data_IF_766999807684
#
_entry.id   IF_766999807684
#
_cell.length_a   1.000
_cell.length_b   1.000
_cell.length_c   1.000
_cell.angle_alpha   90.00
_cell.angle_beta   90.00
_cell.angle_gamma   90.00
#
_symmetry.space_group_name_H-M   'P 1'
#
loop_
_entity.id
_entity.type
_entity.pdbx_description
1 polymer ?
#
# COMPACT_ATOMS: atom_id res chain seq x y z
N UNK A 1 -10.32 -2.23 7.24
CA UNK A 1 -9.91 -1.34 6.74
C UNK A 1 -10.19 0.13 7.34
N UNK A 2 -8.29 0.65 7.52
CA UNK A 2 -8.57 1.70 7.98
C UNK A 2 -7.58 2.69 7.16
N UNK A 3 -8.27 3.82 7.47
CA UNK A 3 -7.29 5.46 6.45
C UNK A 3 -6.39 5.20 6.30
N UNK A 4 -5.52 5.38 5.12
CA UNK A 4 -4.09 4.83 5.46
C UNK A 4 -3.71 6.50 5.96
N UNK A 5 -3.26 6.61 6.99
CA UNK A 5 -2.87 8.33 7.24
C UNK A 5 -1.33 9.22 6.46
N UNK A 6 -0.71 8.17 5.89
CA UNK A 6 0.28 9.00 5.05
C UNK A 6 -0.53 9.17 3.88
N UNK A 7 -1.22 8.92 3.37
CA UNK A 7 -2.10 9.57 2.52
C UNK A 7 -3.28 10.08 2.33
N UNK A 8 -3.62 10.07 3.63
CA UNK A 8 -5.14 10.57 3.93
C UNK A 8 -6.03 10.03 3.18
N UNK A 9 -6.07 8.82 3.08
CA UNK A 9 -7.26 7.94 2.24
C UNK A 9 -6.89 8.45 0.17
N UNK A 10 -6.10 9.05 0.34
CA UNK A 10 -5.86 9.30 -1.24
C UNK A 10 -5.24 8.51 -2.27
N UNK A 11 -4.30 7.68 -2.01
CA UNK A 11 -3.26 6.33 -2.35
C UNK A 11 -2.56 6.81 -3.06
N UNK A 12 -2.24 8.26 -3.25
CA UNK A 12 -0.79 8.72 -4.12
C UNK A 12 -0.16 9.38 -3.30
N UNK A 13 0.93 9.41 -3.50
CA UNK A 13 2.20 9.88 -2.86
C UNK A 13 2.05 11.49 -2.84
N UNK A 14 1.76 12.03 -1.42
CA UNK A 14 1.75 13.45 -1.36
C UNK A 14 3.25 14.33 -1.22
N UNK A 15 4.18 13.42 -1.43
CA UNK A 15 5.54 14.12 -1.48
C UNK A 15 5.87 15.14 -3.21
N UNK A 16 5.34 14.24 -4.06
CA UNK A 16 5.63 14.58 -5.40
C UNK A 16 4.13 14.68 -5.59
N UNK A 17 2.84 15.20 -5.44
CA UNK A 17 0.94 14.89 -5.62
C UNK A 17 1.01 14.66 -6.48
N UNK A 18 1.40 12.65 -6.25
CA UNK A 18 1.06 12.21 -7.17
C UNK A 18 1.55 12.11 -8.79
N UNK A 19 2.20 13.05 -9.15
CA UNK A 19 3.09 12.96 -10.25
C UNK A 19 4.19 11.85 -10.51
N UNK A 20 5.00 11.40 -9.23
CA UNK A 20 6.10 10.82 -9.64
C UNK A 20 7.50 11.35 -10.16
N UNK A 21 7.50 12.45 -9.99
CA UNK A 21 8.49 13.41 -10.42
C UNK A 21 8.37 14.97 -9.79
N UNK A 22 9.63 15.60 -9.90
CA UNK A 22 8.85 17.11 -9.04
C UNK A 22 8.69 17.64 -10.84
N UNK A 23 7.72 18.44 -10.65
CA UNK A 23 7.51 19.08 -12.27
C UNK A 23 8.22 20.25 -11.59
N UNK A 24 8.69 20.72 -13.18
CA UNK A 24 9.69 22.12 -13.02
C UNK A 24 9.41 23.36 -12.38
N UNK A 25 9.98 23.04 -11.34
CA UNK A 25 10.12 24.89 -10.78
C UNK A 25 11.09 25.51 -11.12
N UNK A 26 10.83 26.83 -10.82
CA UNK A 26 12.01 27.68 -12.02
C UNK A 26 13.24 27.82 -11.12
N UNK A 27 13.13 27.66 -9.56
CA UNK A 27 14.24 27.29 -8.77
C UNK A 27 15.14 26.40 -8.18
N UNK A 28 14.62 25.68 -8.47
CA UNK A 28 14.95 23.89 -8.14
C UNK A 28 15.73 23.11 -9.08
N UNK A 29 17.56 22.79 -8.84
CA UNK A 29 17.92 22.01 -9.80
C UNK A 29 17.42 20.47 -9.58
N UNK A 30 16.04 20.07 -9.43
CA UNK A 30 15.36 18.97 -9.78
C UNK A 30 14.53 18.35 -10.39
N UNK A 31 14.61 18.93 -11.65
CA UNK A 31 13.95 19.21 -12.87
C UNK A 31 14.01 17.71 -13.29
N UNK A 32 12.81 17.07 -13.29
CA UNK A 32 12.75 15.62 -13.84
C UNK A 32 12.94 14.67 -13.12
N UNK A 33 14.12 14.79 -11.84
CA UNK A 33 13.83 13.76 -11.01
C UNK A 33 12.81 12.96 -10.13
N UNK A 34 13.04 12.13 -10.44
CA UNK A 34 12.00 10.78 -10.00
C UNK A 34 11.89 11.20 -8.39
N UNK A 35 10.79 11.36 -7.81
CA UNK A 35 10.52 11.43 -6.79
C UNK A 35 10.85 10.15 -5.79
N UNK A 36 12.00 10.49 -4.74
CA UNK A 36 12.59 9.71 -3.81
C UNK A 36 12.14 9.20 -2.81
N UNK A 37 10.38 9.64 -2.73
CA UNK A 37 9.71 8.86 -1.58
C UNK A 37 8.88 7.76 -2.27
N UNK A 38 8.56 7.89 -3.82
CA UNK A 38 7.66 6.65 -4.28
C UNK A 38 8.73 6.18 -5.72
N UNK A 39 9.99 6.81 -5.64
CA UNK A 39 10.51 6.07 -6.86
C UNK A 39 10.09 6.48 -8.19
N UNK A 40 8.87 7.04 -8.22
CA UNK A 40 8.61 7.76 -9.60
C UNK A 40 7.15 6.62 -9.75
N UNK A 41 7.10 5.89 -8.89
CA UNK A 41 5.61 5.50 -8.88
C UNK A 41 4.33 5.81 -8.76
N UNK A 42 4.45 7.40 -8.35
CA UNK A 42 3.27 7.77 -7.69
C UNK A 42 1.96 8.13 -6.95
N UNK A 43 2.63 6.34 -6.37
CA UNK A 43 1.40 5.64 -5.16
C UNK A 43 1.93 5.71 -3.84
N UNK A 44 1.35 5.90 -2.65
CA UNK A 44 1.73 5.93 -1.36
C UNK A 44 2.48 4.93 -1.05
N UNK A 45 3.48 4.90 -0.56
CA UNK A 45 4.49 3.79 -0.24
C UNK A 45 3.75 2.94 0.76
N UNK A 46 3.47 3.56 1.32
CA UNK A 46 2.41 2.77 2.93
C UNK A 46 1.46 1.86 2.61
N UNK A 47 0.81 2.10 1.60
CA UNK A 47 -0.76 1.88 1.32
C UNK A 47 -0.68 0.77 -0.33
N UNK A 48 0.56 0.70 -0.78
CA UNK A 48 0.66 0.90 -2.20
C UNK A 48 -0.22 1.07 -2.69
N UNK A 49 -0.55 2.22 -2.74
CA UNK A 49 -1.87 3.02 -3.51
C UNK A 49 -3.42 2.71 -3.44
N UNK A 50 -3.40 2.00 -2.55
CA UNK A 50 -5.10 1.67 -2.53
C UNK A 50 -5.67 2.76 -1.45
N UNK A 51 -5.19 3.89 -1.08
CA UNK A 51 -5.72 4.38 -0.16
C UNK A 51 -6.25 4.48 1.22
N UNK A 52 -6.14 2.83 1.51
CA UNK A 52 -6.25 2.10 3.03
C UNK A 52 -5.57 1.00 3.58
N UNK A 53 -5.07 0.54 4.39
CA UNK A 53 -3.93 0.13 5.22
C UNK A 53 -5.16 -1.42 5.80
N UNK A 54 -5.27 -2.42 5.23
CA UNK A 54 -5.99 -3.81 5.62
C UNK A 54 -4.91 -3.94 6.85
N UNK A 55 -5.49 -3.61 7.82
CA UNK A 55 -5.04 -3.53 9.78
C UNK A 55 -5.05 -5.41 9.57
N UNK A 56 -6.06 -5.80 9.40
CA UNK A 56 -6.74 -7.09 9.19
C UNK A 56 -5.85 -8.38 8.69
N UNK A 57 -4.77 -8.03 7.84
CA UNK A 57 -3.77 -8.69 7.44
C UNK A 57 -3.40 -9.49 8.26
N UNK A 58 -3.78 -10.43 9.14
CA UNK A 58 -3.19 -11.13 9.97
C UNK A 58 -2.52 -12.79 9.15
N UNK A 59 -0.96 -12.34 9.83
CA UNK A 59 0.15 -12.94 8.84
C UNK A 59 0.27 -14.31 9.57
N UNK A 60 -0.91 -14.93 9.78
CA UNK A 60 -1.05 -15.73 10.38
C UNK A 60 -1.92 -17.11 10.50
N UNK A 61 -2.87 -17.39 9.19
CA UNK A 61 -3.50 -18.31 9.49
C UNK A 61 -3.41 -19.22 8.11
N UNK A 62 -2.29 -19.40 8.25
CA UNK A 62 -2.29 -20.48 7.13
C UNK A 62 -2.62 -22.17 8.02
N UNK A 63 -4.22 -22.36 8.37
CA UNK A 63 -4.34 -23.55 9.33
C UNK A 63 -4.90 -24.21 8.23
N UNK A 64 -4.38 -25.40 8.04
CA UNK A 64 -4.09 -26.41 7.42
C UNK A 64 -4.85 -27.28 8.47
N UNK A 65 -6.42 -26.94 8.26
CA UNK A 65 -7.44 -27.75 9.30
C UNK A 65 -8.83 -28.01 8.40
N UNK A 66 -8.69 -28.45 7.19
CA UNK A 66 -9.79 -28.79 6.02
C UNK A 66 -10.01 -30.08 6.13
N UNK A 67 -9.29 -31.15 7.11
CA UNK A 67 -8.77 -32.30 6.41
C UNK A 67 -9.51 -33.38 7.59
N UNK A 68 -10.29 -33.05 8.72
CA UNK A 68 -10.36 -34.01 9.82
C UNK A 68 -12.15 -33.97 10.39
N UNK A 69 -13.49 -33.55 8.94
CA UNK A 69 -14.15 -33.44 9.78
C UNK A 69 -15.00 -34.67 8.95
N UNK A 70 -14.23 -36.01 8.46
CA UNK A 70 -14.99 -36.90 8.00
C UNK A 70 -15.13 -38.48 8.89
N UNK A 71 -14.37 -38.28 9.94
CA UNK A 71 -14.37 -39.28 10.52
C UNK A 71 -15.45 -39.77 12.05
N UNK A 72 -16.36 -39.16 11.79
CA UNK A 72 -17.34 -38.98 13.20
C UNK A 72 -18.75 -39.25 12.72
N UNK A 73 -18.65 -40.04 11.82
CA UNK A 73 -20.19 -41.12 11.04
C UNK A 73 -20.03 -42.21 11.35
N UNK A 74 -18.96 -42.90 12.64
CA UNK A 74 -19.16 -44.22 12.57
C UNK A 74 -19.03 -44.31 14.04
N UNK A 75 -20.15 -43.99 15.04
CA UNK A 75 -20.52 -44.54 16.59
C UNK A 75 -21.85 -44.86 16.72
#
# INVERSE_FOLDING_TARGET
MTTCDGCAGSGICDACSGYGYFPDTPETDYRGTDCTVCDGTCECTECDGHGSTDSDTDPGVDDEDAAMALLEMRQ
#
